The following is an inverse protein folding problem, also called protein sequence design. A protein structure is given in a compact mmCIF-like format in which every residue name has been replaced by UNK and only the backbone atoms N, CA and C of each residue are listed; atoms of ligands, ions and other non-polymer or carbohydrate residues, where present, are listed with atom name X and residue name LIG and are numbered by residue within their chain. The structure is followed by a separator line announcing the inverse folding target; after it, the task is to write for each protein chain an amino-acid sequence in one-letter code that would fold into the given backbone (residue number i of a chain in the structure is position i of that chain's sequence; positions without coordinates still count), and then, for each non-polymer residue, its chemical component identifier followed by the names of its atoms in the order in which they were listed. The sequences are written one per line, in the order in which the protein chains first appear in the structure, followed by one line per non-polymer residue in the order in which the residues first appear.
data_IF_733646165588
#
_entry.id   IF_733646165588
#
_cell.length_a   1.000
_cell.length_b   1.000
_cell.length_c   1.000
_cell.angle_alpha   90.00
_cell.angle_beta   90.00
_cell.angle_gamma   90.00
#
_symmetry.space_group_name_H-M   'P 1'
#
loop_
_entity.id
_entity.type
_entity.pdbx_description
1 polymer ?
#
# COMPACT_ATOMS: atom_id res chain seq x y z
N UNK A 1 -9.21 -21.41 14.41
CA UNK A 1 -8.23 -22.04 15.65
C UNK A 1 -6.80 -22.10 15.01
N UNK A 2 -5.85 -21.91 15.97
CA UNK A 2 -4.45 -22.13 15.25
C UNK A 2 -3.68 -23.56 15.52
N UNK A 3 -3.20 -23.42 14.13
CA UNK A 3 -2.37 -24.77 13.97
C UNK A 3 -0.94 -24.63 14.62
N UNK A 4 -0.68 -25.73 15.57
CA UNK A 4 0.21 -25.55 16.68
C UNK A 4 1.08 -26.72 16.71
N UNK A 5 0.77 -27.85 15.86
CA UNK A 5 1.28 -29.04 15.83
C UNK A 5 0.73 -29.37 14.77
N UNK A 6 1.48 -30.97 14.24
CA UNK A 6 1.23 -31.26 13.01
C UNK A 6 -0.21 -31.66 13.04
N UNK A 7 -0.79 -32.42 13.89
CA UNK A 7 -2.20 -33.06 13.99
C UNK A 7 -3.01 -32.02 13.98
N UNK A 8 -2.32 -30.61 14.17
CA UNK A 8 -4.00 -30.20 14.14
C UNK A 8 -4.36 -29.96 12.46
N UNK A 9 -3.70 -30.01 11.98
CA UNK A 9 -4.16 -30.49 10.36
C UNK A 9 -5.12 -31.01 9.88
N UNK A 10 -5.18 -32.08 10.40
CA UNK A 10 -6.07 -33.32 10.04
C UNK A 10 -7.56 -33.19 11.09
N UNK A 11 -7.41 -32.25 12.28
CA UNK A 11 -8.37 -31.62 12.81
C UNK A 11 -8.96 -31.00 12.32
N UNK A 12 -8.50 -29.85 11.86
CA UNK A 12 -8.94 -28.77 11.28
C UNK A 12 -9.71 -29.45 9.71
N UNK A 13 -9.26 -30.22 9.37
CA UNK A 13 -10.04 -30.54 7.82
C UNK A 13 -11.40 -31.03 8.48
N UNK A 14 -11.13 -32.02 9.22
CA UNK A 14 -12.30 -32.83 9.62
C UNK A 14 -13.50 -32.06 9.90
N UNK A 15 -12.99 -30.85 10.69
CA UNK A 15 -14.09 -30.00 11.38
C UNK A 15 -14.76 -29.47 10.23
N UNK A 16 -13.50 -28.88 9.03
CA UNK A 16 -14.32 -28.12 7.92
C UNK A 16 -14.76 -28.89 6.65
N UNK A 17 -14.39 -30.01 6.80
CA UNK A 17 -15.52 -30.97 5.78
C UNK A 17 -16.78 -30.98 6.61
N UNK A 18 -17.40 -31.60 8.29
CA UNK A 18 -18.03 -31.24 8.76
C UNK A 18 -18.67 -30.53 8.50
N UNK A 19 -18.03 -29.12 8.86
CA UNK A 19 -19.25 -27.95 8.46
C UNK A 19 -20.06 -27.90 7.17
N UNK A 20 -19.27 -28.63 6.23
CA UNK A 20 -19.29 -28.28 4.64
C UNK A 20 -20.41 -29.40 4.33
N UNK A 21 -20.83 -30.37 5.07
CA UNK A 21 -21.45 -31.38 4.77
C UNK A 21 -21.04 -32.59 3.50
N UNK A 22 -19.83 -32.08 3.09
CA UNK A 22 -18.66 -33.21 2.29
C UNK A 22 -17.86 -33.62 2.69
N UNK A 23 -17.58 -34.86 2.12
CA UNK A 23 -16.26 -35.81 2.60
C UNK A 23 -15.04 -35.44 1.55
N UNK A 24 -15.04 -34.02 0.75
CA UNK A 24 -13.76 -33.99 -0.26
C UNK A 24 -13.95 -32.57 -0.24
N UNK A 25 -13.16 -31.42 -0.23
CA UNK A 25 -12.95 -30.08 -1.47
C UNK A 25 -12.24 -30.32 -2.69
N UNK A 26 -12.57 -28.94 -3.55
CA UNK A 26 -11.91 -28.98 -4.89
C UNK A 26 -10.41 -28.23 -4.52
N UNK A 27 -10.44 -27.35 -3.67
CA UNK A 27 -9.23 -26.76 -3.59
C UNK A 27 -9.51 -26.53 -2.02
N UNK A 28 -8.20 -26.64 -1.61
CA UNK A 28 -7.35 -26.73 0.13
C UNK A 28 -6.40 -25.48 0.10
N UNK A 29 -6.34 -24.57 1.27
CA UNK A 29 -5.50 -23.88 1.22
C UNK A 29 -4.66 -23.18 2.39
N UNK A 30 -3.78 -23.04 2.60
CA UNK A 30 -2.97 -22.67 3.71
C UNK A 30 -3.58 -20.86 3.51
N UNK A 31 -3.92 -21.27 5.13
CA UNK A 31 -4.32 -19.20 4.85
C UNK A 31 -3.49 -18.39 5.52
N UNK A 32 -2.93 -17.22 4.79
CA UNK A 32 -2.36 -15.82 4.94
C UNK A 32 -1.17 -15.99 5.13
N UNK A 33 -0.42 -16.56 4.62
CA UNK A 33 0.97 -17.47 4.15
C UNK A 33 1.96 -15.99 4.11
N UNK A 34 2.53 -16.03 5.19
CA UNK A 34 3.89 -14.55 5.15
C UNK A 34 4.78 -15.13 5.41
N UNK A 35 5.90 -14.39 6.09
CA UNK A 35 7.52 -15.16 6.44
C UNK A 35 7.14 -15.86 7.30
N UNK A 36 6.77 -15.83 8.81
CA UNK A 36 6.36 -16.19 9.72
C UNK A 36 5.51 -17.62 9.51
N UNK A 37 4.06 -17.65 9.00
CA UNK A 37 3.41 -18.49 9.11
C UNK A 37 3.99 -19.81 8.13
N UNK A 38 4.82 -19.46 6.93
CA UNK A 38 5.28 -20.28 6.15
C UNK A 38 6.95 -20.74 6.58
N UNK A 39 7.33 -20.77 7.64
CA UNK A 39 8.53 -20.79 8.84
C UNK A 39 7.71 -22.10 9.33
N UNK A 40 6.13 -21.47 9.36
CA UNK A 40 5.61 -22.84 10.42
C UNK A 40 4.78 -23.89 10.07
N UNK A 41 4.49 -23.69 8.41
CA UNK A 41 4.27 -25.22 7.55
C UNK A 41 5.24 -25.61 7.47
N UNK A 42 6.69 -24.98 7.05
CA UNK A 42 8.09 -25.98 7.15
C UNK A 42 8.06 -26.98 8.23
N UNK A 43 8.02 -26.29 9.49
CA UNK A 43 8.66 -26.97 10.53
C UNK A 43 7.85 -27.90 10.92
N UNK A 44 6.77 -28.00 11.13
CA UNK A 44 5.46 -28.41 11.12
C UNK A 44 5.13 -29.93 9.89
N UNK A 45 6.04 -29.75 9.27
CA UNK A 45 5.42 -30.78 7.79
C UNK A 45 4.10 -30.99 7.10
N UNK A 46 3.56 -29.47 7.42
CA UNK A 46 2.14 -29.52 6.63
C UNK A 46 1.92 -29.87 5.15
N UNK A 47 3.29 -29.18 4.50
CA UNK A 47 3.34 -30.13 3.13
C UNK A 47 2.86 -31.47 2.65
N UNK A 48 3.22 -32.53 3.59
CA UNK A 48 3.33 -33.68 3.69
C UNK A 48 1.88 -33.92 3.93
N UNK A 49 1.57 -33.67 4.76
CA UNK A 49 -0.50 -33.63 5.44
C UNK A 49 -1.50 -33.20 3.94
N UNK A 50 -0.95 -31.92 3.61
CA UNK A 50 -1.82 -32.14 2.34
C UNK A 50 -1.81 -32.93 1.35
N UNK A 51 -0.57 -33.72 0.90
CA UNK A 51 -0.30 -34.30 -0.16
C UNK A 51 -1.13 -35.95 0.70
N UNK A 52 -1.08 -36.20 1.94
CA UNK A 52 -1.86 -36.96 2.63
C UNK A 52 -3.14 -36.98 2.16
N UNK A 53 -3.68 -35.88 2.32
CA UNK A 53 -4.95 -35.49 2.20
C UNK A 53 -5.65 -35.46 0.77
N UNK A 54 -4.59 -35.25 -0.28
CA UNK A 54 -5.27 -35.27 -1.67
C UNK A 54 -5.23 -36.63 -2.15
N UNK A 55 -4.11 -37.28 -1.42
CA UNK A 55 -3.95 -38.87 -2.10
C UNK A 55 -5.00 -39.21 -1.75
N UNK A 56 -5.68 -39.38 0.01
CA UNK A 56 -7.07 -39.95 0.10
C UNK A 56 -8.34 -39.17 -0.32
N UNK A 57 -8.10 -38.34 -1.45
CA UNK A 57 -9.77 -37.91 -2.03
C UNK A 57 -10.31 -36.61 -1.40
N UNK A 58 -9.51 -36.06 0.01
CA UNK A 58 -10.07 -35.08 1.21
C UNK A 58 -10.26 -33.47 0.40
N UNK A 59 -8.71 -33.68 -0.62
CA UNK A 59 -8.68 -32.22 -1.31
C UNK A 59 -8.34 -32.66 -2.65
N UNK A 60 -8.59 -32.18 -3.70
CA UNK A 60 -7.91 -32.06 -5.08
C UNK A 60 -6.96 -31.28 -5.45
N UNK A 61 -7.49 -29.91 -4.98
CA UNK A 61 -6.00 -29.13 -5.43
C UNK A 61 -5.28 -28.43 -4.03
N UNK A 62 -3.87 -28.08 -4.02
CA UNK A 62 -3.28 -27.60 -2.85
C UNK A 62 -2.87 -26.20 -3.07
N UNK A 63 -3.01 -24.76 -2.37
CA UNK A 63 -3.08 -23.66 -2.65
C UNK A 63 -2.46 -22.92 -1.65
N UNK A 64 -2.42 -21.70 -1.24
CA UNK A 64 -2.27 -20.55 -0.35
C UNK A 64 -3.31 -19.72 -0.86
N UNK A 65 -3.52 -18.36 0.10
CA UNK A 65 -3.17 -17.14 0.39
C UNK A 65 -2.29 -16.66 0.82
N UNK A 66 -1.90 -15.13 0.89
CA UNK A 66 -0.99 -14.11 1.01
C UNK A 66 -1.25 -13.07 1.38
N UNK A 67 0.23 -12.37 2.55
CA UNK A 67 0.27 -11.37 2.71
C UNK A 67 1.58 -11.03 3.71
N UNK A 68 2.13 -10.85 2.59
CA UNK A 68 3.24 -10.40 2.53
C UNK A 68 4.44 -9.64 1.56
N UNK A 69 5.76 -9.61 1.74
CA UNK A 69 6.27 -9.16 0.33
C UNK A 69 6.73 -9.66 -0.79
N UNK A 70 6.81 -9.32 -1.86
CA UNK A 70 7.04 -10.11 -3.15
C UNK A 70 8.29 -10.42 -2.99
N UNK A 71 9.32 -10.81 -2.12
CA UNK A 71 10.10 -11.49 -2.04
C UNK A 71 10.10 -12.82 -1.19
N UNK A 72 9.05 -12.44 -0.41
CA UNK A 72 8.51 -13.69 0.45
C UNK A 72 7.49 -14.55 -0.27
N UNK A 73 6.30 -13.70 -1.25
CA UNK A 73 5.76 -14.19 -2.40
C UNK A 73 6.44 -15.59 -3.16
N UNK A 74 7.35 -14.87 -3.60
CA UNK A 74 8.76 -15.59 -4.90
C UNK A 74 9.22 -16.71 -3.90
N UNK A 75 9.77 -16.60 -3.00
CA UNK A 75 10.44 -17.77 -1.84
C UNK A 75 8.91 -18.46 -1.86
N UNK A 76 7.74 -18.57 -1.54
CA UNK A 76 6.85 -19.43 -0.92
C UNK A 76 6.43 -20.83 -2.61
N UNK A 77 6.51 -19.59 -3.91
CA UNK A 77 5.84 -19.87 -5.15
C UNK A 77 7.18 -21.11 -5.49
N UNK A 78 8.29 -20.81 -4.85
CA UNK A 78 9.61 -21.98 -6.04
C UNK A 78 9.59 -22.72 -4.74
N UNK A 79 9.19 -23.10 -3.89
CA UNK A 79 9.39 -23.88 -2.63
C UNK A 79 8.51 -25.57 -2.80
N UNK A 80 6.98 -25.09 -3.68
CA UNK A 80 6.38 -26.13 -3.79
C UNK A 80 5.61 -25.93 -5.22
N UNK A 81 4.88 -27.07 -6.07
CA UNK A 81 4.01 -27.21 -7.26
C UNK A 81 3.09 -26.84 -6.59
N UNK A 82 2.25 -25.70 -6.60
CA UNK A 82 1.39 -25.00 -5.55
C UNK A 82 0.21 -24.77 -7.36
N UNK A 83 -1.07 -25.82 -7.21
CA UNK A 83 -2.24 -25.65 -7.90
C UNK A 83 -2.62 -24.51 -8.19
N UNK A 84 -2.70 -23.44 -7.04
CA UNK A 84 -3.56 -21.76 -6.86
C UNK A 84 -2.70 -21.01 -6.11
N UNK A 85 -2.42 -20.04 -6.40
CA UNK A 85 -2.07 -18.82 -5.29
C UNK A 85 -2.83 -17.97 -5.02
N UNK A 86 -4.01 -17.43 -4.29
CA UNK A 86 -4.49 -16.55 -3.98
C UNK A 86 -3.52 -15.09 -3.52
N UNK A 87 -3.65 -14.14 -3.94
CA UNK A 87 -3.44 -12.76 -3.17
C UNK A 87 -4.50 -11.77 -3.64
N UNK A 88 -4.17 -10.45 -2.43
CA UNK A 88 -4.69 -8.99 -2.96
C UNK A 88 -4.08 -8.45 -4.06
N UNK A 89 -5.40 -8.05 -4.79
CA UNK A 89 -5.22 -7.30 -5.92
C UNK A 89 -6.22 -6.31 -6.78
N UNK A 90 -5.69 -4.99 -6.65
CA UNK A 90 -7.01 -3.78 -7.14
C UNK A 90 -6.33 -3.11 -7.72
N UNK A 91 -6.88 -2.02 -8.71
CA UNK A 91 -6.19 -1.03 -9.26
C UNK A 91 -5.64 0.28 -8.60
N UNK A 92 -6.06 0.21 -7.15
CA UNK A 92 -5.73 0.91 -6.37
C UNK A 92 -4.66 0.36 -5.53
N UNK A 93 -4.23 -1.33 -5.02
CA UNK A 93 -3.54 -1.64 -4.25
C UNK A 93 -2.34 -2.67 -5.06
N UNK A 94 -2.23 -2.29 -6.39
CA UNK A 94 -1.40 -3.32 -7.63
C UNK A 94 -0.24 -3.33 -6.98
N UNK A 95 0.33 -2.50 -6.10
CA UNK A 95 1.65 -2.08 -5.92
C UNK A 95 2.27 -2.17 -4.32
N UNK A 96 1.12 -3.16 -3.88
CA UNK A 96 1.05 -3.56 -2.55
C UNK A 96 1.50 -5.10 -2.37
N UNK A 97 2.05 -5.23 -0.86
CA UNK A 97 2.02 -7.14 -0.82
C UNK A 97 3.24 -7.85 -1.80
N UNK A 98 2.38 -8.98 -2.38
CA UNK A 98 3.36 -9.41 -3.63
C UNK A 98 2.93 -8.60 -5.07
N UNK A 99 2.83 -7.40 -5.25
CA UNK A 99 2.37 -6.76 -6.67
C UNK A 99 1.98 -7.20 -7.88
N UNK A 100 2.34 -6.65 -8.70
CA UNK A 100 2.34 -6.81 -10.11
C UNK A 100 3.30 -8.09 -10.41
N UNK A 101 4.41 -7.81 -10.03
CA UNK A 101 5.25 -8.85 -10.47
C UNK A 101 5.33 -10.16 -9.35
N UNK A 102 4.29 -10.46 -8.54
CA UNK A 102 4.10 -11.68 -7.98
C UNK A 102 3.28 -12.12 -9.00
N UNK A 103 1.78 -11.87 -9.20
CA UNK A 103 0.96 -12.01 -9.86
C UNK A 103 1.70 -12.70 -11.57
N UNK A 104 2.76 -11.71 -12.29
CA UNK A 104 3.53 -12.13 -13.23
C UNK A 104 4.53 -13.24 -13.16
N UNK A 105 4.79 -13.50 -11.62
CA UNK A 105 6.11 -14.45 -11.35
C UNK A 105 5.02 -15.69 -11.46
N UNK A 106 3.73 -15.61 -10.33
CA UNK A 106 3.19 -17.10 -10.32
C UNK A 106 2.58 -17.26 -11.77
N UNK A 107 2.10 -16.64 -12.63
CA UNK A 107 1.35 -16.76 -13.97
C UNK A 107 2.40 -17.39 -14.96
N UNK A 108 4.15 -16.84 -14.86
CA UNK A 108 5.00 -17.70 -15.71
C UNK A 108 5.13 -18.99 -15.44
N UNK A 109 5.21 -19.32 -13.79
CA UNK A 109 5.07 -20.48 -13.34
C UNK A 109 3.54 -21.70 -13.89
N UNK A 110 2.74 -21.20 -14.30
CA UNK A 110 1.35 -22.23 -14.88
C UNK A 110 0.85 -22.07 -13.47
N UNK A 111 0.84 -21.52 -12.42
CA UNK A 111 0.19 -21.23 -11.28
C UNK A 111 -0.62 -20.97 -11.48
N UNK A 112 -2.21 -21.41 -11.02
CA UNK A 112 -3.46 -20.82 -11.05
C UNK A 112 -3.40 -19.12 -10.13
N UNK A 113 -3.94 -18.18 -10.74
CA UNK A 113 -3.93 -16.84 -9.84
C UNK A 113 -4.95 -16.71 -9.29
N UNK A 114 -5.50 -16.50 -8.26
CA UNK A 114 -7.21 -15.82 -7.97
C UNK A 114 -6.41 -14.66 -6.87
N UNK A 115 -7.57 -13.75 -7.27
CA UNK A 115 -7.61 -12.80 -7.06
C UNK A 115 -8.63 -12.13 -5.93
N UNK A 116 -7.84 -12.18 -4.55
CA UNK A 116 -8.89 -11.35 -3.87
C UNK A 116 -8.74 -10.04 -3.60
N UNK A 117 -10.16 -8.99 -2.82
CA UNK A 117 -10.00 -7.96 -2.74
C UNK A 117 -10.40 -7.12 -3.76
N UNK A 118 -10.90 -7.57 -5.41
CA UNK A 118 -11.10 -6.96 -6.52
C UNK A 118 -11.99 -5.38 -5.85
N UNK A 119 -12.73 -5.50 -5.25
CA UNK A 119 -13.29 -4.20 -4.76
C UNK A 119 -12.94 -3.33 -3.51
N UNK A 120 -11.73 -3.80 -2.60
CA UNK A 120 -11.17 -2.89 -1.40
C UNK A 120 -12.50 -3.05 -0.55
N UNK A 121 -12.96 -3.94 -0.09
CA UNK A 121 -13.93 -4.13 1.06
C UNK A 121 -15.03 -3.51 0.81
N UNK A 122 -15.40 -3.04 -0.38
CA UNK A 122 -16.75 -2.57 -1.29
C UNK A 122 -16.33 -0.84 -1.51
N UNK A 123 -14.94 -0.17 -0.83
CA UNK A 123 -14.61 1.07 -0.91
C UNK A 123 -14.69 1.20 -2.66
N UNK A 124 -14.24 0.93 -3.47
CA UNK A 124 -14.46 0.62 -5.18
C UNK A 124 -15.46 0.51 -5.75
N UNK A 125 -17.22 -0.27 -5.23
CA UNK A 125 -18.06 0.37 -5.09
C UNK A 125 -19.05 1.94 -5.38
N UNK A 126 -18.33 2.23 -3.83
CA UNK A 126 -18.53 3.34 -3.45
C UNK A 126 -17.63 4.81 -3.70
N UNK A 127 -17.78 5.68 -4.91
CA UNK A 127 -16.97 6.27 -4.90
C UNK A 127 -17.85 7.79 -4.25
N UNK A 128 -16.86 8.92 -4.62
CA UNK A 128 -16.86 10.05 -4.03
C UNK A 128 -17.58 10.94 -5.30
N UNK A 129 -17.80 11.97 -5.25
CA UNK A 129 -19.00 12.97 -6.34
C UNK A 129 -17.36 12.86 -7.18
N UNK A 130 -15.83 13.17 -6.64
CA UNK A 130 -14.47 13.81 -7.34
C UNK A 130 -14.28 12.34 -8.01
N UNK A 131 -14.58 11.76 -7.76
CA UNK A 131 -14.44 10.07 -8.77
C UNK A 131 -15.73 9.88 -9.15
N UNK A 132 -16.93 9.93 -8.91
CA UNK A 132 -18.17 9.59 -9.96
C UNK A 132 -17.57 11.28 -11.28
N UNK A 133 -16.95 11.94 -11.20
CA UNK A 133 -16.95 13.05 -12.34
C UNK A 133 -15.70 12.39 -13.11
N UNK A 134 -14.86 11.69 -12.80
CA UNK A 134 -13.78 10.67 -13.58
C UNK A 134 -14.70 9.37 -14.49
N UNK A 135 -15.63 9.13 -13.56
CA UNK A 135 -16.47 7.96 -14.46
C UNK A 135 -17.01 8.47 -15.28
N UNK A 136 -17.64 9.51 -15.16
CA UNK A 136 -19.11 10.07 -15.92
C UNK A 136 -17.84 10.51 -17.18
N UNK A 137 -16.83 10.67 -17.34
CA UNK A 137 -15.72 11.30 -18.43
C UNK A 137 -15.70 10.10 -19.50
N UNK A 138 -15.61 8.37 -18.80
CA UNK A 138 -15.71 7.70 -19.36
C UNK A 138 -16.59 7.36 -20.82
N UNK A 139 -16.21 7.20 -22.13
CA UNK A 139 -17.04 6.82 -23.30
C UNK A 139 -17.72 5.44 -22.77
N UNK A 140 -17.45 4.72 -22.49
CA UNK A 140 -17.99 3.18 -22.08
C UNK A 140 -18.60 3.62 -20.54
N UNK A 141 -19.58 3.48 -20.21
CA UNK A 141 -20.17 3.30 -19.04
C UNK A 141 -20.70 2.35 -18.06
N UNK A 142 -19.57 2.26 -16.75
CA UNK A 142 -19.83 1.50 -16.17
C UNK A 142 -19.99 1.45 -14.58
N UNK A 143 -20.72 0.66 -13.90
CA UNK A 143 -20.85 1.09 -12.76
C UNK A 143 -19.33 1.52 -11.85
N UNK A 144 -19.23 1.92 -10.96
CA UNK A 144 -17.99 1.75 -9.99
C UNK A 144 -17.09 0.62 -9.56
N UNK A 145 -18.23 -0.80 -9.09
CA UNK A 145 -18.30 -1.79 -8.97
C UNK A 145 -17.19 -2.76 -10.41
N UNK A 146 -18.12 -2.29 -11.48
CA UNK A 146 -18.02 -2.76 -12.91
C UNK A 146 -16.21 -2.56 -13.16
N UNK A 147 -16.10 -1.45 -13.24
CA UNK A 147 -15.00 -0.75 -13.26
C UNK A 147 -13.89 -1.64 -12.71
N UNK A 148 -13.60 -1.72 -11.13
CA UNK A 148 -12.85 -2.25 -10.54
C UNK A 148 -13.18 -3.89 -11.15
N UNK A 149 -13.90 -4.65 -11.03
CA UNK A 149 -13.64 -5.63 -11.55
C UNK A 149 -12.80 -6.04 -13.16
N UNK A 150 -13.56 -5.24 -14.27
CA UNK A 150 -13.24 -5.67 -15.48
C UNK A 150 -11.50 -5.33 -15.36
N UNK A 151 -10.92 -4.47 -14.82
CA UNK A 151 -9.83 -4.50 -14.27
C UNK A 151 -8.75 -5.52 -14.00
N UNK A 152 -8.98 -5.75 -13.05
CA UNK A 152 -8.64 -7.46 -12.68
C UNK A 152 -9.01 -8.41 -13.79
N UNK A 153 -10.20 -8.80 -14.84
CA UNK A 153 -10.28 -9.56 -15.40
C UNK A 153 -9.35 -9.14 -16.73
N UNK A 154 -9.54 -8.06 -17.16
CA UNK A 154 -8.20 -7.60 -18.30
C UNK A 154 -6.52 -7.81 -18.30
N UNK A 155 -6.29 -8.37 -16.61
CA UNK A 155 -4.89 -9.54 -16.44
C UNK A 155 -4.80 -10.27 -17.16
N UNK A 156 -3.74 -10.99 -18.01
CA UNK A 156 -3.54 -12.15 -18.49
C UNK A 156 -3.27 -13.04 -17.91
N UNK A 157 -2.51 -12.83 -16.45
CA UNK A 157 -1.97 -13.46 -15.31
C UNK A 157 -3.21 -14.12 -14.51
N UNK A 158 -4.33 -13.31 -14.26
CA UNK A 158 -5.68 -13.53 -13.69
C UNK A 158 -6.24 -15.06 -13.62
N UNK A 159 -6.59 -16.16 -13.35
CA UNK A 159 -7.08 -16.92 -13.41
C UNK A 159 -8.80 -16.80 -13.05
N UNK A 160 -9.14 -16.64 -12.10
CA UNK A 160 -10.59 -16.12 -11.34
C UNK A 160 -9.99 -14.98 -10.09
N UNK A 161 -10.92 -14.24 -9.68
CA UNK A 161 -11.18 -13.65 -8.53
C UNK A 161 -12.69 -13.40 -7.60
N UNK A 162 -12.50 -12.94 -6.94
CA UNK A 162 -13.65 -13.13 -5.92
C UNK A 162 -14.11 -11.72 -5.01
N UNK A 163 -14.91 -11.71 -5.58
CA UNK A 163 -16.15 -10.81 -5.24
C UNK A 163 -16.91 -11.15 -4.57
N UNK A 164 -17.26 -10.04 -2.82
CA UNK A 164 -17.90 -10.37 -2.22
C UNK A 164 -19.04 -9.66 -2.00
N UNK A 165 -20.10 -10.35 -2.20
CA UNK A 165 -21.75 -9.84 -2.35
C UNK A 165 -22.69 -10.04 -0.78
N UNK A 166 -22.95 -8.76 -0.79
CA UNK A 166 -24.50 -8.81 0.23
C UNK A 166 -25.88 -8.92 0.02
N UNK A 167 -26.25 -8.81 -1.44
CA UNK A 167 -27.92 -8.91 -1.83
C UNK A 167 -27.52 -9.77 -3.36
N UNK A 168 -29.02 -10.19 -3.47
CA UNK A 168 -29.02 -10.83 -4.50
C UNK A 168 -28.56 -9.72 -5.69
N UNK A 169 -29.09 -8.71 -5.38
CA UNK A 169 -29.05 -7.53 -7.00
C UNK A 169 -27.71 -7.61 -7.24
N UNK A 170 -26.54 -7.78 -6.38
CA UNK A 170 -24.92 -7.56 -6.69
C UNK A 170 -24.56 -8.75 -7.03
N UNK A 171 -25.28 -9.56 -7.01
CA UNK A 171 -24.68 -10.84 -7.96
C UNK A 171 -25.66 -11.08 -8.87
N UNK A 172 -26.85 -10.23 -9.12
CA UNK A 172 -27.21 -10.26 -10.83
C UNK A 172 -26.31 -9.15 -11.57
N UNK A 173 -25.55 -8.36 -10.76
CA UNK A 173 -24.85 -7.43 -11.40
C UNK A 173 -23.33 -7.59 -11.25
N UNK A 174 -22.96 -8.58 -10.80
CA UNK A 174 -21.69 -9.38 -10.70
C UNK A 174 -21.64 -10.37 -11.84
N UNK A 175 -22.92 -11.32 -12.07
CA UNK A 175 -22.79 -12.02 -13.21
C UNK A 175 -23.04 -11.58 -15.10
N UNK A 176 -23.65 -10.41 -14.84
CA UNK A 176 -24.04 -9.48 -16.03
C UNK A 176 -22.60 -9.09 -16.08
N UNK A 177 -21.44 -8.72 -15.08
CA UNK A 177 -20.08 -7.80 -15.21
C UNK A 177 -19.17 -8.80 -15.74
N UNK A 178 -18.99 -10.01 -15.32
CA UNK A 178 -18.64 -11.20 -15.63
C UNK A 178 -18.89 -11.89 -16.75
N UNK A 179 -19.83 -12.03 -17.69
CA UNK A 179 -20.34 -12.14 -18.65
C UNK A 179 -19.74 -10.94 -19.72
N UNK A 180 -19.39 -10.02 -19.26
CA UNK A 180 -17.96 -9.30 -20.24
C UNK A 180 -17.11 -8.68 -19.88
N UNK A 181 -16.66 -10.30 -19.08
CA UNK A 181 -15.05 -9.88 -18.57
C UNK A 181 -14.07 -10.59 -20.21
N UNK A 182 -12.73 -10.33 -19.66
CA UNK A 182 -11.86 -10.80 -20.79
C UNK A 182 -10.17 -10.25 -20.72
N UNK A 183 -9.15 -11.02 -20.90
CA UNK A 183 -8.26 -10.79 -20.75
C UNK A 183 -7.57 -9.65 -22.04
N UNK A 184 -7.39 -8.21 -21.45
CA UNK A 184 -6.97 -6.78 -22.70
C UNK A 184 -8.13 -6.59 -23.28
N UNK A 185 -9.36 -6.82 -22.59
CA UNK A 185 -10.58 -6.17 -23.12
C UNK A 185 -10.92 -4.45 -22.66
N UNK A 186 -9.89 -4.18 -21.79
CA UNK A 186 -10.49 -2.77 -21.49
C UNK A 186 -9.04 -1.74 -22.68
N UNK A 187 -9.79 -0.69 -23.04
CA UNK A 187 -8.62 0.30 -24.04
C UNK A 187 -7.43 0.92 -23.04
N UNK A 188 -6.56 2.00 -23.77
CA UNK A 188 -5.94 2.48 -23.16
C UNK A 188 -6.69 3.62 -22.42
N UNK A 189 -7.59 4.41 -23.17
CA UNK A 189 -8.95 5.29 -22.28
C UNK A 189 -9.33 5.06 -21.20
N UNK A 190 -9.95 3.62 -21.26
CA UNK A 190 -10.45 3.14 -20.05
C UNK A 190 -9.29 3.01 -18.73
N UNK A 191 -8.32 2.54 -19.17
CA UNK A 191 -7.17 2.14 -18.20
C UNK A 191 -6.32 3.71 -17.37
N UNK A 192 -6.47 4.67 -18.36
CA UNK A 192 -6.50 6.00 -18.25
C UNK A 192 -7.03 6.22 -16.75
N UNK A 193 -8.53 6.14 -16.78
CA UNK A 193 -9.29 6.67 -16.27
C UNK A 193 -9.42 5.83 -14.74
N UNK A 194 -9.13 4.49 -15.26
CA UNK A 194 -8.28 3.41 -14.03
C UNK A 194 -7.45 4.47 -13.16
N UNK A 195 -6.21 4.63 -13.81
CA UNK A 195 -5.66 4.89 -13.14
C UNK A 195 -5.79 6.72 -12.82
N UNK A 196 -6.19 7.41 -13.08
CA UNK A 196 -7.35 8.79 -12.31
C UNK A 196 -7.79 8.46 -10.92
N UNK A 197 -8.71 7.42 -11.08
CA UNK A 197 -9.14 6.76 -9.64
C UNK A 197 -8.16 6.56 -8.81
N UNK A 198 -7.24 5.42 -9.35
CA UNK A 198 -6.44 4.98 -8.49
C UNK A 198 -5.61 6.11 -7.85
N UNK A 199 -5.31 7.23 -9.04
CA UNK A 199 -4.18 7.92 -7.96
C UNK A 199 -5.83 9.03 -6.72
N UNK A 200 -6.65 9.06 -7.15
CA UNK A 200 -7.67 9.82 -6.19
C UNK A 200 -7.92 8.99 -5.32
N UNK A 201 -8.20 7.69 -5.80
CA UNK A 201 -8.25 6.92 -3.87
C UNK A 201 -7.44 6.28 -3.00
N UNK A 202 -6.01 6.58 -3.55
CA UNK A 202 -4.56 6.67 -2.87
C UNK A 202 -4.69 8.23 -2.16
N UNK A 203 -4.90 9.14 -2.50
CA UNK A 203 -5.02 10.43 -1.74
C UNK A 203 -5.64 10.60 -0.66
N UNK A 204 -6.89 9.74 -0.74
CA UNK A 204 -7.83 9.56 0.16
C UNK A 204 -8.30 8.33 1.26
N UNK A 205 -6.68 8.43 1.77
CA UNK A 205 -6.82 7.12 2.98
C UNK A 205 -5.45 7.31 4.10
N UNK A 206 -6.27 7.48 5.12
CA UNK A 206 -5.27 7.66 6.10
C UNK A 206 -4.30 6.31 6.83
N UNK A 207 -5.67 5.88 7.01
CA UNK A 207 -5.22 4.33 7.43
C UNK A 207 -5.62 3.02 6.56
N UNK A 208 -4.74 2.26 6.22
CA UNK A 208 -4.62 1.41 4.86
C UNK A 208 -5.78 0.36 4.66
N UNK A 209 -6.57 0.48 6.11
CA UNK A 209 -7.63 -0.63 6.06
C UNK A 209 -7.88 -0.85 4.60
N UNK A 210 -8.63 -2.53 4.66
CA UNK A 210 -9.33 -2.60 3.68
C UNK A 210 -10.71 -3.00 3.69
N UNK A 211 -11.19 -2.89 5.38
CA UNK A 211 -12.87 -3.17 5.04
C UNK A 211 -13.02 -4.63 5.46
N UNK A 212 -12.08 -5.35 5.50
CA UNK A 212 -11.86 -7.22 5.40
C UNK A 212 -12.41 -8.11 6.39
N UNK A 213 -12.62 -7.20 7.68
CA UNK A 213 -13.29 -7.71 8.70
C UNK A 213 -12.28 -8.92 9.74
N UNK A 214 -11.13 -8.95 9.03
CA UNK A 214 -10.62 -10.32 9.95
C UNK A 214 -10.24 -9.80 11.51
N UNK A 215 -9.78 -8.73 11.77
CA UNK A 215 -10.28 -8.25 13.12
C UNK A 215 -11.42 -8.51 14.03
N UNK A 216 -12.49 -8.88 13.65
CA UNK A 216 -13.71 -8.87 13.87
C UNK A 216 -14.39 -10.36 14.47
N UNK A 217 -14.94 -10.54 15.26
CA UNK A 217 -15.42 -9.85 16.61
C UNK A 217 -14.73 -9.41 16.99
N UNK A 218 -14.61 -7.77 17.82
CA UNK A 218 -14.00 -7.36 18.74
C UNK A 218 -13.85 -7.83 20.16
N UNK A 219 -12.92 -8.15 21.22
CA UNK A 219 -13.19 -8.68 22.40
C UNK A 219 -14.38 -7.30 23.69
N UNK A 220 -13.85 -6.15 22.49
CA UNK A 220 -14.33 -5.10 23.40
C UNK A 220 -15.66 -4.68 23.04
N UNK A 221 -16.44 -5.55 22.16
CA UNK A 221 -17.06 -5.81 21.55
C UNK A 221 -17.76 -3.91 20.22
N UNK A 222 -16.77 -3.41 19.67
CA UNK A 222 -16.96 -2.74 18.70
C UNK A 222 -16.16 -2.57 17.57
N UNK A 223 -16.61 -1.92 16.27
CA UNK A 223 -16.56 -2.62 14.83
C UNK A 223 -15.29 -1.48 14.69
N UNK A 224 -14.26 -2.55 15.08
CA UNK A 224 -13.15 -1.46 14.53
C UNK A 224 -12.69 -0.84 13.13
N UNK A 225 -12.89 -1.62 11.76
CA UNK A 225 -13.11 -1.17 10.48
C UNK A 225 -14.04 -0.41 10.33
N UNK A 226 -15.20 0.31 11.18
CA UNK A 226 -16.33 0.95 10.95
C UNK A 226 -15.76 2.73 11.85
N UNK A 227 -14.75 2.15 12.63
CA UNK A 227 -13.68 3.13 13.27
C UNK A 227 -12.95 4.18 12.37
N UNK A 228 -12.27 3.23 11.66
CA UNK A 228 -10.88 3.44 10.66
C UNK A 228 -11.77 4.30 9.63
N UNK A 229 -13.11 3.52 9.15
CA UNK A 229 -13.93 4.16 8.25
C UNK A 229 -14.05 5.46 8.29
N UNK A 230 -15.16 6.08 9.32
CA UNK A 230 -15.17 7.09 9.86
C UNK A 230 -14.24 8.14 9.75
N UNK A 231 -12.84 7.53 9.97
CA UNK A 231 -11.69 8.86 10.21
C UNK A 231 -11.23 8.64 8.29
N UNK A 232 -10.99 7.58 8.06
CA UNK A 232 -10.45 7.91 6.58
C UNK A 232 -11.40 8.56 5.44
N UNK A 233 -12.91 8.71 6.15
CA UNK A 233 -14.02 9.68 5.56
C UNK A 233 -13.73 10.74 5.59
N UNK A 234 -12.95 11.41 6.64
CA UNK A 234 -12.36 12.88 6.81
C UNK A 234 -11.75 13.37 5.67
N UNK A 235 -10.79 12.61 5.04
CA UNK A 235 -10.46 13.28 3.17
C UNK A 235 -11.16 12.87 2.17
N UNK A 236 -12.54 12.16 2.36
CA UNK A 236 -13.88 12.53 1.02
C UNK A 236 -14.88 13.21 1.59
N UNK A 237 -15.17 13.81 2.24
CA UNK A 237 -16.32 14.95 2.36
C UNK A 237 -15.60 16.02 3.16
N UNK A 238 -16.37 17.16 2.24
CA UNK A 238 -16.60 18.10 2.43
C UNK A 238 -16.74 18.94 3.72
N UNK A 239 -17.59 18.70 4.68
CA UNK A 239 -18.41 18.40 6.13
C UNK A 239 -18.13 17.54 6.68
N UNK A 240 -16.63 17.63 7.53
CA UNK A 240 -16.12 16.74 8.47
C UNK A 240 -17.07 17.20 9.90
N UNK A 241 -17.56 17.36 9.89
CA UNK A 241 -18.26 17.90 11.56
C UNK A 241 -19.76 16.55 11.08
N UNK A 242 -19.95 15.99 10.21
CA UNK A 242 -20.94 15.13 9.56
C UNK A 242 -20.59 13.67 10.33
N UNK A 243 -19.26 13.49 10.40
CA UNK A 243 -18.42 12.43 10.48
C UNK A 243 -18.40 12.31 11.71
N UNK A 244 -17.30 13.42 12.36
CA UNK A 244 -17.60 13.84 14.07
C UNK A 244 -18.60 13.80 14.77
N UNK A 245 -19.71 13.91 13.57
CA UNK A 245 -21.15 13.71 14.64
C UNK A 245 -21.63 11.97 15.02
N UNK A 246 -21.44 11.50 13.69
CA UNK A 246 -21.50 10.09 13.70
C UNK A 246 -20.66 9.60 14.86
N UNK A 247 -19.30 9.56 14.85
CA UNK A 247 -18.42 9.25 15.38
C UNK A 247 -18.90 9.14 17.00
N UNK A 248 -19.13 10.27 17.74
CA UNK A 248 -19.66 10.86 18.76
C UNK A 248 -21.10 10.27 19.37
N UNK A 249 -22.08 9.41 17.97
CA UNK A 249 -22.90 8.65 18.28
C UNK A 249 -22.52 7.73 18.91
N UNK A 250 -21.59 6.98 17.94
CA UNK A 250 -21.23 5.56 18.84
C UNK A 250 -20.95 5.38 20.10
N UNK A 251 -21.37 4.26 21.02
CA UNK A 251 -20.92 3.72 22.42
C UNK A 251 -19.63 4.24 22.61
N UNK A 252 -19.54 4.66 24.01
CA UNK A 252 -18.22 4.88 24.60
C UNK A 252 -18.36 4.16 25.90
N UNK A 253 -18.90 3.48 26.28
CA UNK A 253 -18.87 2.82 27.52
C UNK A 253 -19.41 1.40 27.18
N UNK A 254 -19.20 0.41 28.10
CA UNK A 254 -19.33 -1.32 27.96
C UNK A 254 -21.01 -1.26 28.34
N UNK A 255 -21.37 -0.27 29.02
CA UNK A 255 -22.83 -0.24 29.12
C UNK A 255 -23.68 0.37 28.42
N UNK A 256 -23.14 1.26 27.21
CA UNK A 256 -23.94 1.45 25.96
C UNK A 256 -24.03 0.71 25.20
N UNK A 257 -23.26 -0.32 24.80
CA UNK A 257 -22.95 -1.56 24.37
C UNK A 257 -23.87 -2.30 24.45
N UNK A 258 -24.34 -3.04 25.65
CA UNK A 258 -25.31 -3.66 25.52
C UNK A 258 -26.77 -3.78 25.01
N UNK A 259 -26.96 -2.70 24.44
CA UNK A 259 -28.48 -2.48 23.68
C UNK A 259 -27.56 -2.40 22.42
N UNK A 260 -26.61 -1.94 21.87
CA UNK A 260 -25.87 -1.50 20.90
C UNK A 260 -24.83 -2.07 20.23
N UNK A 261 -24.79 -3.74 20.54
CA UNK A 261 -23.99 -4.26 19.43
C UNK A 261 -22.96 -3.76 18.59
N UNK A 262 -21.72 -4.17 18.34
CA UNK A 262 -20.36 -3.37 17.47
C UNK A 262 -21.09 -2.09 17.27
N UNK A 263 -21.55 -0.97 18.14
CA UNK A 263 -21.83 0.02 17.37
C UNK A 263 -20.94 0.84 18.71
N UNK A 264 -19.65 0.56 18.73
CA UNK A 264 -18.72 1.63 19.88
C UNK A 264 -17.79 2.10 19.17
N UNK A 265 -17.48 2.99 19.56
CA UNK A 265 -16.31 4.23 19.36
C UNK A 265 -14.86 3.68 19.54
N UNK A 266 -13.99 3.97 19.37
CA UNK A 266 -12.33 3.49 19.47
C UNK A 266 -11.75 4.03 20.73
N UNK A 267 -12.20 4.52 21.97
CA UNK A 267 -12.43 4.58 22.93
C UNK A 267 -12.47 3.95 23.88
N UNK A 268 -13.26 3.08 23.40
CA UNK A 268 -13.70 1.40 23.99
C UNK A 268 -11.80 0.46 23.75
N UNK A 269 -11.30 0.62 22.77
CA UNK A 269 -10.10 0.08 22.72
C UNK A 269 -9.18 -0.28 24.29
N UNK A 270 -8.88 -1.69 24.75
CA UNK A 270 -8.58 -1.88 25.92
C UNK A 270 -6.74 -2.12 24.76
N UNK A 271 -6.19 -2.42 23.89
CA UNK A 271 -5.49 -2.63 23.81
C UNK A 271 -4.73 -3.79 23.87
N UNK A 272 -5.68 -4.88 23.28
CA UNK A 272 -5.55 -6.31 23.79
C UNK A 272 -4.54 -7.07 22.97
N UNK A 273 -4.19 -6.26 21.68
CA UNK A 273 -3.73 -6.59 20.62
C UNK A 273 -4.03 -7.96 20.09
N UNK A 274 -5.03 -8.65 20.06
CA UNK A 274 -5.69 -9.55 19.50
C UNK A 274 -5.92 -9.26 18.24
N UNK A 275 -5.99 -7.92 17.47
CA UNK A 275 -6.42 -8.04 16.17
C UNK A 275 -4.80 -8.06 15.18
N UNK A 276 -3.73 -7.93 15.63
CA UNK A 276 -3.17 -7.73 15.15
C UNK A 276 -2.23 -8.91 14.12
N UNK A 277 -2.29 -10.48 15.21
CA UNK A 277 -2.26 -11.16 14.31
C UNK A 277 -2.82 -11.38 13.24
N UNK A 278 -4.69 -10.84 13.24
CA UNK A 278 -5.76 -10.87 12.45
C UNK A 278 -5.71 -10.15 11.19
N UNK A 279 -4.63 -8.99 11.02
CA UNK A 279 -4.73 -8.22 9.96
C UNK A 279 -3.81 -8.50 9.23
N UNK A 280 -4.25 -8.36 7.91
CA UNK A 280 -4.04 -8.90 6.43
C UNK A 280 -3.20 -7.55 6.37
N UNK A 281 -3.33 -6.46 6.60
CA UNK A 281 -2.41 -5.41 6.39
C UNK A 281 -1.17 -4.85 6.94
N UNK A 282 -1.45 -6.20 7.89
CA UNK A 282 0.00 -5.75 9.13
C UNK A 282 -0.36 -3.94 9.85
N UNK A 283 -1.64 -3.68 9.78
CA UNK A 283 -1.73 -2.43 10.59
C UNK A 283 -2.00 -2.68 11.82
N UNK A 284 -1.05 -2.07 13.16
CA UNK A 284 -1.09 -1.42 14.48
C UNK A 284 -2.36 -1.48 14.85
N UNK A 285 -3.24 -2.18 14.55
CA UNK A 285 -4.98 -1.53 14.97
C UNK A 285 -4.68 -0.91 16.34
N UNK A 286 -4.55 -1.16 17.57
CA UNK A 286 -4.68 -0.19 18.63
C UNK A 286 -3.98 0.83 18.86
N UNK A 287 -2.52 1.27 17.74
CA UNK A 287 -2.30 2.72 17.60
C UNK A 287 -3.07 3.80 16.88
N UNK A 288 -3.26 2.65 15.55
CA UNK A 288 -4.28 3.60 14.94
C UNK A 288 -6.17 3.78 15.45
N UNK A 289 -6.28 2.87 16.75
CA UNK A 289 -7.57 3.01 17.33
C UNK A 289 -7.39 4.50 17.85
N UNK A 290 -6.41 4.55 18.83
CA UNK A 290 -5.81 5.68 19.73
C UNK A 290 -6.07 7.35 18.78
N UNK A 291 -5.25 7.18 17.64
CA UNK A 291 -5.44 8.00 16.68
C UNK A 291 -6.85 8.50 16.53
N UNK A 292 -7.61 7.49 16.36
CA UNK A 292 -8.93 7.95 15.31
C UNK A 292 -9.45 8.42 16.78
N UNK A 293 -9.52 8.06 17.89
CA UNK A 293 -10.27 8.83 18.93
C UNK A 293 -9.46 10.05 18.98
N UNK A 294 -8.35 10.32 19.11
CA UNK A 294 -7.81 11.72 19.67
C UNK A 294 -8.53 12.56 18.48
N UNK A 295 -8.65 12.03 17.26
CA UNK A 295 -9.17 13.00 15.87
C UNK A 295 -10.44 12.79 15.89
N UNK A 296 -11.67 11.89 16.09
CA UNK A 296 -12.81 12.04 15.74
C UNK A 296 -13.29 12.58 17.51
N UNK A 297 -13.12 11.89 18.43
CA UNK A 297 -13.50 12.02 19.77
C UNK A 297 -12.92 13.33 20.40
N UNK A 298 -11.64 13.58 20.45
CA UNK A 298 -11.49 14.60 20.77
C UNK A 298 -10.96 15.91 20.04
N UNK A 299 -11.15 16.19 18.30
CA UNK A 299 -11.29 17.45 17.61
C UNK A 299 -9.68 17.83 17.50
N UNK A 300 -8.81 16.78 17.43
CA UNK A 300 -7.54 16.72 17.47
C UNK A 300 -7.11 17.22 15.52
N UNK A 301 -6.17 17.84 15.52
CA UNK A 301 -5.98 18.26 14.05
C UNK A 301 -5.43 16.73 13.64
N UNK A 302 -5.90 16.22 12.34
CA UNK A 302 -5.19 14.90 11.95
C UNK A 302 -3.88 14.80 11.77
N UNK A 303 -3.44 16.29 11.10
CA UNK A 303 -1.97 16.06 11.52
C UNK A 303 -0.73 16.59 12.71
N UNK A 304 -1.78 16.50 13.39
CA UNK A 304 -1.25 17.00 15.22
C UNK A 304 -0.95 14.94 15.39
N UNK A 305 -2.40 14.48 15.22
CA UNK A 305 -2.00 12.93 16.24
C UNK A 305 -1.39 12.33 15.01
N UNK A 306 -1.97 12.18 13.91
CA UNK A 306 -0.99 11.25 13.46
C UNK A 306 0.53 11.30 13.10
N UNK A 307 1.14 12.73 13.76
CA UNK A 307 2.34 13.24 13.93
C UNK A 307 3.05 12.58 12.68
N UNK A 308 2.63 13.45 12.26
CA UNK A 308 3.20 13.01 10.36
C UNK A 308 4.90 13.26 10.71
N UNK A 309 5.46 11.99 10.45
CA UNK A 309 6.54 12.19 10.51
C UNK A 309 7.55 12.23 9.67
N UNK A 310 7.31 14.31 10.43
CA UNK A 310 7.52 15.42 9.25
C UNK A 310 8.11 16.37 9.81
N UNK A 311 8.50 17.06 10.30
CA UNK A 311 8.86 18.16 11.43
C UNK A 311 9.42 19.33 10.15
N UNK A 312 8.11 20.52 10.10
CA UNK A 312 8.70 21.30 8.70
C UNK A 312 7.63 21.71 8.66
N UNK A 313 7.26 23.01 7.72
CA UNK A 313 8.51 22.92 6.47
C UNK A 313 9.29 24.36 7.50
N UNK A 314 10.89 24.16 7.30
CA UNK A 314 11.53 25.07 6.91
C UNK A 314 12.10 25.72 5.98
N UNK A 315 12.39 27.31 5.47
CA UNK A 315 12.50 27.63 3.97
C UNK A 315 13.76 28.06 3.71
N UNK A 316 14.68 27.64 3.11
CA UNK A 316 15.84 28.00 2.87
C UNK A 316 16.11 28.09 1.33
N UNK A 317 16.71 29.38 0.63
CA UNK A 317 17.12 29.55 -0.06
C UNK A 317 18.43 28.97 -0.50
N UNK A 318 18.71 27.93 -1.29
CA UNK A 318 19.76 27.04 -1.65
C UNK A 318 20.51 27.43 -2.65
N UNK A 319 21.63 28.01 -2.43
CA UNK A 319 22.27 28.60 -3.26
C UNK A 319 22.86 27.63 -4.55
N UNK A 320 23.26 27.82 -6.09
CA UNK A 320 23.59 27.25 -6.85
C UNK A 320 24.83 25.88 -6.27
N UNK A 321 24.27 25.32 -6.84
CA UNK A 321 25.40 23.82 -6.49
C UNK A 321 25.79 22.70 -7.30
N UNK A 322 26.70 22.02 -7.04
CA UNK A 322 27.31 21.56 -7.69
C UNK A 322 27.47 20.31 -7.69
N UNK A 323 27.17 18.79 -8.12
CA UNK A 323 27.25 17.51 -7.51
C UNK A 323 28.43 17.28 -8.82
N UNK A 324 28.68 15.64 -7.82
CA UNK A 324 29.02 14.44 -8.78
C UNK A 324 28.74 13.10 -7.80
N UNK A 325 27.71 12.00 -8.47
CA UNK A 325 27.07 10.68 -8.81
C UNK A 325 27.34 10.18 -9.68
N UNK A 326 25.88 8.75 -9.69
CA UNK A 326 25.73 7.89 -10.73
C UNK A 326 24.40 8.19 -10.53
N UNK A 327 23.87 7.97 -12.27
CA UNK A 327 22.59 8.32 -12.56
C UNK A 327 21.85 6.83 -12.60
N UNK A 328 20.54 6.72 -12.88
CA UNK A 328 19.82 5.57 -13.37
C UNK A 328 18.70 6.56 -14.05
N UNK A 329 18.17 5.88 -15.55
CA UNK A 329 17.64 6.61 -16.20
C UNK A 329 16.44 5.65 -16.30
N UNK A 330 15.33 5.93 -16.95
CA UNK A 330 14.25 4.52 -17.25
C UNK A 330 12.81 4.75 -16.57
N UNK A 331 11.99 3.76 -17.01
CA UNK A 331 11.00 3.94 -16.32
C UNK A 331 10.95 3.88 -14.39
N UNK A 332 9.98 4.85 -14.26
CA UNK A 332 9.90 4.53 -12.21
C UNK A 332 9.65 2.97 -11.75
N UNK A 333 9.13 2.43 -12.65
CA UNK A 333 8.57 0.87 -11.94
C UNK A 333 9.74 0.05 -12.40
N UNK A 334 10.76 0.15 -13.09
CA UNK A 334 11.53 -0.76 -13.23
C UNK A 334 12.78 -0.04 -12.52
N UNK A 335 12.64 0.89 -11.59
CA UNK A 335 13.72 1.39 -10.80
C UNK A 335 14.28 0.47 -9.63
N UNK A 336 15.46 0.32 -9.52
CA UNK A 336 15.94 -0.65 -8.31
C UNK A 336 17.04 0.62 -7.18
N UNK A 337 16.26 1.11 -6.23
CA UNK A 337 17.18 2.06 -5.52
C UNK A 337 18.52 1.10 -4.99
N UNK A 338 18.08 -0.24 -4.78
CA UNK A 338 19.40 -1.69 -4.26
C UNK A 338 20.27 -1.98 -5.30
N UNK A 339 20.59 -1.29 -6.48
CA UNK A 339 21.25 -1.23 -7.53
C UNK A 339 22.37 -0.16 -7.37
N UNK A 340 21.40 1.37 -7.28
CA UNK A 340 22.49 2.23 -7.61
C UNK A 340 22.92 3.00 -6.50
N UNK A 341 22.74 2.56 -4.63
CA UNK A 341 23.11 2.95 -3.85
C UNK A 341 24.34 2.71 -3.95
N UNK A 342 24.43 0.78 -4.08
CA UNK A 342 25.77 0.45 -3.98
C UNK A 342 26.59 0.94 -4.98
N UNK A 343 26.10 1.05 -6.08
CA UNK A 343 27.18 1.65 -6.86
C UNK A 343 27.66 2.86 -6.77
N UNK A 344 26.88 3.99 -6.22
CA UNK A 344 27.34 4.79 -5.57
C UNK A 344 28.28 4.82 -4.62
N UNK A 345 28.14 4.53 -3.80
CA UNK A 345 28.99 3.60 -2.27
C UNK A 345 30.22 3.67 -2.95
N UNK A 346 30.38 2.31 -3.97
CA UNK A 346 31.87 1.79 -4.47
C UNK A 346 32.71 2.73 -4.86
N UNK A 347 31.99 3.97 -6.10
CA UNK A 347 32.71 4.64 -7.02
C UNK A 347 33.19 6.21 -6.16
N UNK A 348 32.10 6.72 -5.37
CA UNK A 348 32.51 8.26 -4.69
C UNK A 348 33.75 8.44 -3.34
N UNK A 349 34.32 7.05 -3.19
CA UNK A 349 35.75 7.07 -2.10
C UNK A 349 36.53 7.34 -3.57
N UNK A 350 36.55 7.78 -4.66
CA UNK A 350 37.23 7.89 -5.25
C UNK A 350 37.30 9.75 -5.90
N UNK A 351 36.01 10.19 -5.81
CA UNK A 351 35.82 12.05 -5.80
C UNK A 351 36.51 12.66 -4.98
N UNK A 352 37.46 13.56 -5.44
CA UNK A 352 38.01 14.75 -4.65
C UNK A 352 37.30 16.06 -4.38
N UNK A 353 37.35 16.40 -3.88
CA UNK A 353 36.80 17.57 -2.99
C UNK A 353 34.86 17.67 -2.75
N UNK A 354 34.31 16.64 -2.61
CA UNK A 354 33.06 16.29 -2.25
C UNK A 354 32.71 16.26 -0.49
N UNK A 355 31.46 17.17 -0.54
CA UNK A 355 31.61 17.16 0.77
C UNK A 355 31.11 15.65 1.74
N UNK A 356 31.51 15.32 2.23
CA UNK A 356 31.22 14.45 3.25
C UNK A 356 29.90 14.15 4.04
N UNK A 357 29.80 15.21 4.20
CA UNK A 357 28.73 15.57 5.68
C UNK A 357 27.34 14.78 5.20
N UNK A 358 26.86 14.69 3.72
CA UNK A 358 25.69 14.80 3.66
C UNK A 358 25.99 13.45 2.24
N UNK A 359 24.80 13.00 1.78
CA UNK A 359 24.72 12.38 0.23
C UNK A 359 22.93 12.80 -0.11
N UNK A 360 23.06 12.80 -1.38
CA UNK A 360 21.72 13.43 -1.93
C UNK A 360 21.26 12.14 -2.95
N UNK A 361 19.73 11.98 -2.79
CA UNK A 361 18.80 11.40 -3.82
C UNK A 361 18.16 12.61 -4.41
N UNK A 362 18.59 12.79 -5.84
CA UNK A 362 17.65 13.69 -6.50
C UNK A 362 16.37 12.95 -7.21
N UNK A 363 15.96 13.48 -7.58
CA UNK A 363 14.78 12.93 -8.59
C UNK A 363 14.49 14.15 -9.26
N UNK A 364 15.16 14.01 -10.71
CA UNK A 364 15.01 15.23 -12.13
C UNK A 364 14.26 14.56 -12.89
N UNK A 365 12.91 15.62 -12.48
CA UNK A 365 11.81 15.57 -13.45
C UNK A 365 11.90 17.00 -15.05
N UNK A 366 11.89 16.50 -15.90
CA UNK A 366 11.95 17.74 -17.15
C UNK A 366 10.58 17.01 -17.42
N UNK A 367 10.18 18.21 -18.67
CA UNK A 367 9.22 18.37 -18.94
C UNK A 367 9.38 16.77 -20.91
N UNK A 368 10.35 16.63 -21.28
CA UNK A 368 10.67 15.48 -21.64
C UNK A 368 10.91 13.92 -21.34
N UNK A 369 11.10 14.16 -19.92
CA UNK A 369 11.21 12.55 -19.50
C UNK A 369 10.05 12.19 -19.34
N UNK A 370 8.73 13.27 -18.84
CA UNK A 370 7.52 12.96 -18.45
C UNK A 370 7.10 12.60 -19.92
N UNK A 371 6.91 13.41 -21.25
CA UNK A 371 6.65 12.86 -22.16
C UNK A 371 6.88 11.85 -22.61
N UNK A 372 8.24 11.20 -22.40
CA UNK A 372 8.20 9.94 -22.60
C UNK A 372 8.27 8.58 -21.47
N UNK A 373 7.35 9.24 -20.27
CA UNK A 373 7.23 8.33 -18.94
C UNK A 373 8.45 7.51 -18.91
N UNK A 374 9.73 8.55 -18.43
CA UNK A 374 10.58 8.18 -18.13
C UNK A 374 10.92 9.31 -16.92
N UNK A 375 11.99 8.42 -16.17
CA UNK A 375 12.77 9.34 -14.72
C UNK A 375 14.19 9.40 -14.86
N UNK A 376 14.80 10.65 -14.23
CA UNK A 376 16.27 10.58 -14.10
C UNK A 376 16.27 10.64 -12.21
N UNK A 377 17.03 9.81 -12.02
CA UNK A 377 17.29 10.13 -10.63
C UNK A 377 19.30 9.56 -10.30
N UNK A 378 19.72 10.63 -9.24
CA UNK A 378 20.83 11.10 -9.05
C UNK A 378 21.24 10.94 -7.35
N UNK A 379 21.93 9.76 -7.49
CA UNK A 379 22.44 9.41 -5.80
C UNK A 379 24.04 10.51 -6.10
N UNK A 380 24.10 11.43 -5.43
CA UNK A 380 25.41 12.38 -5.43
C UNK A 380 25.77 12.91 -4.48
N UNK A 381 26.96 13.48 -4.08
CA UNK A 381 27.93 14.43 -3.13
C UNK A 381 27.60 15.65 -3.89
N UNK A 382 27.72 16.43 -2.91
CA UNK A 382 27.96 18.20 -3.59
C UNK A 382 28.91 17.93 -3.66
N UNK A 383 29.74 18.94 -3.99
CA UNK A 383 31.41 19.21 -4.71
C UNK A 383 31.79 20.04 -4.63
N UNK A 384 32.90 20.96 -4.12
CA UNK A 384 33.44 22.15 -4.12
C UNK A 384 34.11 22.33 -5.48
N UNK A 385 34.50 21.72 -6.19
CA UNK A 385 34.86 21.82 -7.19
C UNK A 385 34.81 20.45 -8.37
N UNK A 386 34.54 20.30 -9.66
CA UNK A 386 34.30 19.26 -10.73
C UNK A 386 35.40 19.22 -11.12
N UNK A 387 36.03 18.13 -10.81
CA UNK A 387 37.69 17.07 -11.25
C UNK A 387 38.04 16.12 -10.68
N UNK A 388 38.36 15.22 -11.70
CA UNK A 388 38.94 14.25 -11.40
C UNK A 388 37.82 13.06 -11.59
N UNK A 389 36.63 13.36 -12.69
CA UNK A 389 36.02 12.64 -12.23
C UNK A 389 36.12 10.79 -12.71
N UNK A 390 35.72 9.47 -11.80
CA UNK A 390 35.80 8.23 -12.00
C UNK A 390 34.81 8.03 -12.96
N UNK A 391 35.16 6.84 -14.19
CA UNK A 391 34.39 6.45 -15.02
C UNK A 391 33.28 6.05 -14.51
N UNK A 392 32.31 6.12 -15.41
CA UNK A 392 30.57 5.77 -14.98
C UNK A 392 29.98 6.88 -14.01
N UNK A 393 30.66 7.95 -13.57
CA UNK A 393 29.99 9.09 -12.75
C UNK A 393 29.72 10.40 -13.57
N UNK A 394 28.40 10.84 -13.04
CA UNK A 394 27.85 12.03 -14.08
C UNK A 394 28.34 13.69 -13.08
N UNK A 395 28.31 14.64 -13.59
CA UNK A 395 28.14 16.05 -12.72
C UNK A 395 26.94 16.48 -13.44
N UNK A 396 26.84 17.57 -12.20
CA UNK A 396 25.15 18.06 -12.74
C UNK A 396 25.77 19.53 -11.81
N UNK A 397 24.94 20.90 -12.72
CA UNK A 397 25.15 22.23 -11.68
C UNK A 397 23.41 22.29 -11.11
N UNK A 398 22.97 22.29 -10.49
CA UNK A 398 21.83 23.05 -10.32
C UNK A 398 21.31 24.41 -9.56
N UNK A 399 20.77 25.04 -10.26
CA UNK A 399 20.74 26.75 -9.88
C UNK A 399 20.67 26.96 -8.44
N UNK A 400 20.34 28.07 -8.24
CA UNK A 400 19.95 28.99 -6.73
C UNK A 400 18.27 29.08 -6.78
N UNK A 401 17.58 28.25 -6.01
CA UNK A 401 16.35 27.81 -5.62
C UNK A 401 15.77 27.70 -4.34
N UNK A 402 15.05 28.41 -3.68
CA UNK A 402 13.92 28.16 -2.81
C UNK A 402 13.36 26.94 -2.35
N UNK A 403 13.90 26.73 -1.65
CA UNK A 403 13.13 25.23 -0.80
C UNK A 403 12.13 25.50 0.23
N UNK A 404 10.92 24.43 0.69
CA UNK A 404 10.35 24.18 1.52
C UNK A 404 11.22 22.82 1.84
N UNK A 405 11.82 22.67 3.39
CA UNK A 405 12.23 22.08 4.03
C UNK A 405 11.39 21.16 4.80
N UNK A 406 11.66 19.81 4.14
CA UNK A 406 10.42 18.55 5.29
C UNK A 406 11.53 17.55 6.00
N UNK A 407 11.70 17.47 7.39
CA UNK A 407 12.37 16.47 7.98
C UNK A 407 11.32 15.62 7.97
N UNK A 408 11.64 14.16 7.23
CA UNK A 408 10.92 12.82 7.46
C UNK A 408 11.78 12.04 8.99
N UNK A 409 11.20 11.73 9.98
CA UNK A 409 11.12 11.09 11.29
C UNK A 409 10.84 9.52 11.20
N UNK A 410 11.64 9.05 11.31
CA UNK A 410 11.42 7.02 11.67
C UNK A 410 11.65 6.89 10.25
N UNK A 411 11.43 5.54 9.86
CA UNK A 411 11.53 4.58 9.02
C UNK A 411 11.02 4.97 7.07
N UNK A 412 12.18 4.80 6.52
CA UNK A 412 12.30 4.85 5.09
C UNK A 412 10.49 4.41 4.40
N UNK A 413 9.75 3.41 4.96
CA UNK A 413 8.59 3.29 4.75
C UNK A 413 7.01 4.36 4.86
N UNK A 414 7.77 5.48 5.84
CA UNK A 414 7.09 6.73 6.40
C UNK A 414 7.24 7.89 4.74
N UNK A 415 8.27 7.57 4.57
CA UNK A 415 8.13 8.41 3.00
C UNK A 415 7.18 8.67 1.58
N UNK A 416 6.55 7.35 1.70
CA UNK A 416 5.53 7.62 1.28
C UNK A 416 3.81 8.34 1.18
N UNK A 417 3.53 7.71 2.58
CA UNK A 417 2.74 9.03 3.66
C UNK A 417 3.25 10.64 3.93
N UNK A 418 4.80 10.92 3.36
CA UNK A 418 5.97 12.15 4.07
C UNK A 418 5.19 13.21 2.53
N UNK A 419 5.69 12.55 1.29
CA UNK A 419 4.98 13.08 0.13
C UNK A 419 3.70 13.32 0.28
N UNK A 420 2.69 12.31 0.06
CA UNK A 420 1.60 12.51 0.58
C UNK A 420 0.95 14.15 1.15
N UNK A 421 1.64 13.76 2.90
CA UNK A 421 1.22 15.53 2.89
C UNK A 421 1.95 16.49 2.34
N UNK A 422 2.96 16.55 2.05
CA UNK A 422 3.52 17.62 1.11
C UNK A 422 2.95 17.85 -0.02
N UNK A 423 2.55 16.93 -0.55
CA UNK A 423 1.91 16.90 -2.00
C UNK A 423 0.56 17.34 -2.02
N UNK A 424 -0.73 16.74 -1.05
CA UNK A 424 -1.70 16.15 -1.25
C UNK A 424 -2.43 17.60 -0.06
N UNK A 425 -1.49 17.90 0.81
CA UNK A 425 -2.45 18.80 1.36
C UNK A 425 -1.38 20.05 2.42
N UNK A 426 -0.12 20.10 2.25
CA UNK A 426 0.78 21.19 2.15
C UNK A 426 0.62 22.22 1.27
N UNK A 427 0.94 21.83 -0.21
CA UNK A 427 1.07 22.91 -1.27
C UNK A 427 -0.34 22.89 -1.73
N UNK A 428 -0.83 22.47 -2.15
CA UNK A 428 -2.72 22.42 -2.21
C UNK A 428 -3.04 23.94 -2.14
N UNK A 429 -2.98 23.93 -0.28
CA UNK A 429 -3.60 24.86 0.51
C UNK A 429 -2.43 25.69 1.13
N UNK A 430 -1.32 25.91 0.57
CA UNK A 430 -0.67 26.91 0.84
C UNK A 430 -0.97 28.68 -0.10
N UNK A 431 -1.20 28.99 1.07
CA UNK A 431 -1.72 30.95 0.85
C UNK A 431 -0.76 31.57 -0.19
N UNK A 432 0.59 30.94 0.02
CA UNK A 432 1.78 31.82 -0.28
C UNK A 432 2.65 31.39 -1.40
N UNK A 433 2.70 30.30 -1.18
CA UNK A 433 3.86 29.49 -1.85
C UNK A 433 3.26 28.29 -2.99
N UNK A 434 3.92 28.26 -3.71
CA UNK A 434 2.81 26.87 -5.04
C UNK A 434 4.82 26.08 -5.52
N UNK A 435 4.79 24.83 -5.70
CA UNK A 435 5.74 23.94 -6.16
C UNK A 435 6.72 24.81 -7.61
N UNK A 436 7.47 24.97 -7.64
CA UNK A 436 7.98 25.38 -9.23
C UNK A 436 7.87 24.07 -10.22
N UNK A 437 6.87 23.91 -11.24
CA UNK A 437 6.77 23.26 -12.54
C UNK A 437 8.31 22.74 -12.53
N UNK A 438 8.52 21.61 -12.69
CA UNK A 438 9.92 20.96 -13.22
C UNK A 438 11.22 21.38 -12.02
N UNK A 439 10.70 21.56 -10.79
CA UNK A 439 11.63 22.39 -9.86
C UNK A 439 12.44 21.09 -9.57
N UNK A 440 13.82 20.95 -8.81
CA UNK A 440 14.59 19.56 -8.79
C UNK A 440 14.10 19.39 -7.54
N UNK A 441 13.85 18.62 -6.66
CA UNK A 441 13.84 18.29 -5.49
C UNK A 441 14.49 16.72 -5.56
N UNK A 442 15.04 16.79 -4.16
CA UNK A 442 16.20 15.98 -3.38
C UNK A 442 15.68 15.16 -1.94
N UNK A 443 15.97 13.81 -1.51
CA UNK A 443 16.62 13.50 -0.35
C UNK A 443 17.53 14.15 0.59
N UNK A 444 17.72 14.53 1.66
CA UNK A 444 18.92 14.97 2.19
C UNK A 444 19.73 14.06 3.14
N UNK A 445 20.56 13.10 3.09
CA UNK A 445 21.09 12.11 3.87
C UNK A 445 22.08 12.89 4.93
N UNK A 446 22.30 12.97 6.17
CA UNK A 446 23.31 13.28 6.80
C UNK A 446 23.21 12.46 8.01
N UNK A 447 24.11 12.68 8.90
CA UNK A 447 24.55 11.35 10.09
C UNK A 447 23.27 11.39 11.09
N UNK A 448 21.96 11.86 10.54
CA UNK A 448 21.12 11.81 11.44
C UNK A 448 20.21 10.26 10.87
N UNK A 449 20.75 10.54 9.77
CA UNK A 449 19.80 9.26 8.92
C UNK A 449 20.36 7.57 9.38
N UNK A 450 19.34 6.83 9.40
CA UNK A 450 19.81 5.56 10.35
C UNK A 450 18.86 4.42 9.80
N UNK A 451 19.62 3.65 8.74
CA UNK A 451 18.32 2.00 7.99
C UNK A 451 17.58 1.33 9.59
N UNK A 452 16.64 1.63 8.94
CA UNK A 452 15.62 1.08 9.96
C UNK A 452 15.34 1.10 11.34
N UNK A 453 15.45 2.60 11.75
CA UNK A 453 15.66 3.27 12.99
C UNK A 453 14.26 3.66 12.84
N UNK A 454 13.70 4.08 14.19
CA UNK A 454 12.44 4.53 14.43
C UNK A 454 12.88 6.40 14.94
N UNK A 455 14.05 6.35 14.98
CA UNK A 455 14.62 8.02 15.22
C UNK A 455 15.68 8.46 14.19
N UNK A 456 15.41 7.98 12.88
CA UNK A 456 16.01 8.11 11.91
C UNK A 456 15.41 9.65 11.56
N UNK A 457 16.39 10.69 10.49
CA UNK A 457 15.88 11.29 10.37
C UNK A 457 16.27 11.59 8.83
N UNK A 458 15.64 12.02 7.65
CA UNK A 458 15.84 12.65 6.24
C UNK A 458 14.95 14.03 6.23
N UNK A 459 15.66 14.92 5.46
CA UNK A 459 15.33 16.13 5.10
C UNK A 459 14.78 15.97 3.71
N UNK A 460 13.59 16.01 2.96
CA UNK A 460 13.42 16.68 1.99
C UNK A 460 13.07 17.76 1.40
N UNK A 461 13.80 18.38 0.44
CA UNK A 461 14.09 19.49 -0.15
C UNK A 461 12.85 19.71 -1.45
N UNK A 462 11.76 20.42 -1.01
CA UNK A 462 10.59 21.10 -2.03
C UNK A 462 10.78 22.12 -2.68
N UNK A 463 10.97 21.70 -3.86
CA UNK A 463 11.11 23.53 -4.38
C UNK A 463 9.77 24.23 -4.63
N UNK A 464 9.83 25.32 -4.35
CA UNK A 464 8.67 26.24 -4.14
C UNK A 464 8.58 27.55 -4.94
N UNK A 465 7.89 28.50 -5.06
CA UNK A 465 8.32 29.71 -5.89
C UNK A 465 6.77 30.54 -4.81
N UNK A 466 6.73 31.58 -4.78
CA UNK A 466 6.07 32.87 -4.18
C UNK A 466 4.56 32.87 -5.45
N UNK A 467 3.44 32.70 -4.66
CA UNK A 467 2.16 32.94 -5.86
C UNK A 467 1.63 34.07 -6.74
#
# INVERSE_FOLDING_TARGET
GRVTKTEDFDKFLNIQLKKLQTDHVDIYLFHGLNRQSFGLVKRLGLIKKMEEAKANGKIKGIGFSFHDSFEVFKEIIDYYNWDIAQMQFNFVDYNTQATTKGLEYAASKGIALVVMEPIKGGKLANPTSEIEEIIEKAPKKRTPADWALQYVWNLPGVSLLLSGMGSMQMVKENIESASNSGINSLTQGDLDIISDMAIRYRKKSIIACTFCKYCQPCPSGFNIPQNFRLLNELLWIENKEDQITKYNLLAKSEHELKDREDEGNASLCTKCEECLEECPQMIDIPTELEKVHLVLGEKQEIADVFKLFIRGPSFVDKKEFQVVGVEDIGKRETRNPLTIWPKFQQLITKVPHKDQSHALGISVITKELVEKGENRYIVCNEVSQVKDIPEGMITETFPTQKYAVFTLIGQMNNLGETLRYIYGEWLPNNSKYERVPYGIEFEYYDQRFRINSDDSELDLYIPIQEK
#
